data_IF_871564286421
#
_entry.id   IF_871564286421
#
_cell.length_a   1.000
_cell.length_b   1.000
_cell.length_c   1.000
_cell.angle_alpha   90.00
_cell.angle_beta   90.00
_cell.angle_gamma   90.00
#
_symmetry.space_group_name_H-M   'P 1'
#
loop_
_entity.id
_entity.type
_entity.pdbx_description
1 polymer ?
#
# COMPACT_ATOMS: atom_id res chain seq x y z
N UNK A 1 6.96 -4.73 -5.90
CA UNK A 1 5.98 -5.50 -5.94
C UNK A 1 6.62 -6.82 -7.32
N UNK A 2 7.27 -5.74 -8.42
CA UNK A 2 7.27 -7.08 -9.35
C UNK A 2 8.59 -8.14 -9.35
N UNK A 3 9.66 -7.85 -8.04
CA UNK A 3 10.29 -8.49 -7.63
C UNK A 3 9.79 -9.59 -6.54
N UNK A 4 8.53 -9.44 -5.98
CA UNK A 4 7.66 -10.20 -5.29
C UNK A 4 6.65 -11.28 -5.87
N UNK A 5 6.49 -10.82 -7.23
CA UNK A 5 6.01 -10.88 -8.12
C UNK A 5 6.71 -12.65 -8.57
N UNK A 6 7.61 -12.04 -9.34
CA UNK A 6 8.73 -13.26 -10.08
C UNK A 6 9.03 -14.36 -8.93
N UNK A 7 9.09 -13.60 -7.33
CA UNK A 7 9.50 -15.27 -6.38
C UNK A 7 8.22 -16.18 -6.10
N UNK A 8 7.12 -15.29 -6.47
CA UNK A 8 5.94 -16.25 -6.60
C UNK A 8 5.52 -17.00 -8.20
N UNK A 9 6.56 -16.86 -9.01
CA UNK A 9 6.21 -17.32 -10.54
C UNK A 9 5.63 -16.72 -11.51
N UNK A 10 4.69 -15.60 -11.22
CA UNK A 10 3.87 -15.16 -11.76
C UNK A 10 4.23 -13.49 -12.41
N UNK A 11 3.71 -13.28 -13.53
CA UNK A 11 4.13 -12.09 -14.27
C UNK A 11 2.64 -10.92 -13.87
N UNK A 12 2.80 -9.88 -13.74
CA UNK A 12 2.32 -8.59 -14.03
C UNK A 12 1.21 -8.90 -15.27
N UNK A 13 1.60 -9.75 -16.11
CA UNK A 13 0.96 -9.42 -17.51
C UNK A 13 0.03 -10.80 -17.25
N UNK A 14 0.35 -11.91 -17.02
CA UNK A 14 -0.35 -12.90 -16.05
C UNK A 14 -1.34 -12.81 -15.43
N UNK A 15 -1.04 -12.26 -14.52
CA UNK A 15 -2.41 -11.83 -13.19
C UNK A 15 -3.38 -10.97 -13.94
N UNK A 16 -3.43 -10.14 -14.66
CA UNK A 16 -4.38 -9.27 -15.09
C UNK A 16 -4.36 -7.85 -14.29
N UNK A 17 -5.37 -7.18 -14.64
CA UNK A 17 -5.05 -5.77 -14.16
C UNK A 17 -5.96 -5.92 -12.85
N UNK A 18 -6.88 -6.37 -12.70
CA UNK A 18 -7.82 -6.03 -11.06
C UNK A 18 -7.20 -6.95 -10.06
N UNK A 19 -6.35 -8.28 -10.60
CA UNK A 19 -5.98 -9.50 -9.36
C UNK A 19 -4.47 -8.45 -8.91
N UNK A 20 -3.62 -8.13 -9.92
CA UNK A 20 -2.95 -7.74 -9.82
C UNK A 20 -2.69 -5.93 -8.81
N UNK A 21 -4.37 -4.92 -8.45
CA UNK A 21 -4.30 -4.40 -7.75
C UNK A 21 -4.94 -5.07 -6.74
N UNK A 22 -5.50 -5.66 -6.75
CA UNK A 22 -6.00 -6.77 -5.13
C UNK A 22 -5.08 -7.32 -5.00
N UNK A 23 -4.00 -7.67 -4.98
CA UNK A 23 -2.55 -7.99 -4.53
C UNK A 23 -1.74 -6.49 -4.11
N UNK A 24 -1.96 -5.76 -4.82
CA UNK A 24 -0.91 -4.57 -4.36
C UNK A 24 -1.75 -3.70 -3.10
N UNK A 25 -3.27 -3.89 -3.21
CA UNK A 25 -4.27 -3.73 -1.71
C UNK A 25 -3.38 -4.23 -0.62
N UNK A 26 -3.83 -5.55 -0.53
CA UNK A 26 -3.07 -6.79 0.35
C UNK A 26 -1.91 -6.49 1.02
N UNK A 27 -0.68 -6.08 -0.01
CA UNK A 27 0.39 -5.83 0.18
C UNK A 27 0.45 -4.71 1.09
N UNK A 28 0.11 -3.68 0.27
CA UNK A 28 0.07 -1.85 1.35
C UNK A 28 -0.85 -2.34 2.49
N UNK A 29 -1.34 -3.31 2.75
CA UNK A 29 -2.12 -3.58 3.82
C UNK A 29 -1.21 -3.58 5.08
N UNK A 30 -0.04 -4.60 4.77
CA UNK A 30 0.54 -5.68 5.62
C UNK A 30 1.66 -4.35 5.76
N UNK A 31 1.91 -3.76 4.82
CA UNK A 31 3.51 -3.07 4.80
C UNK A 31 3.01 -1.84 5.74
N UNK A 32 2.01 -1.21 5.64
CA UNK A 32 1.33 -0.21 6.35
C UNK A 32 1.71 -0.14 7.88
N UNK A 33 0.75 -1.38 8.26
CA UNK A 33 0.53 -2.16 9.45
C UNK A 33 2.15 -1.99 10.26
N UNK A 34 2.53 -3.05 9.15
CA UNK A 34 4.12 -2.88 9.62
C UNK A 34 5.11 -1.51 10.48
N UNK A 35 4.82 -0.55 8.80
CA UNK A 35 5.41 0.49 9.33
C UNK A 35 4.59 2.03 10.44
N UNK A 36 3.59 1.26 10.44
CA UNK A 36 3.00 2.30 11.70
C UNK A 36 3.49 2.06 13.11
N UNK A 37 2.99 0.26 12.81
CA UNK A 37 4.05 -0.34 14.26
C UNK A 37 5.60 -0.36 14.93
N UNK A 38 6.32 -0.13 13.53
CA UNK A 38 7.86 0.70 13.95
C UNK A 38 7.78 1.44 14.47
N UNK A 39 7.25 2.59 13.96
CA UNK A 39 6.77 3.99 14.16
C UNK A 39 6.85 4.39 15.55
N UNK A 40 5.30 3.84 15.66
CA UNK A 40 5.03 3.64 17.00
C UNK A 40 5.70 3.09 18.54
N UNK A 41 6.42 1.88 18.19
CA UNK A 41 7.49 1.16 18.91
C UNK A 41 8.73 2.13 19.06
N UNK A 42 9.43 3.41 17.90
CA UNK A 42 9.98 4.10 18.18
C UNK A 42 9.70 5.60 18.82
N UNK A 43 8.67 5.40 19.56
CA UNK A 43 8.26 6.81 20.00
C UNK A 43 7.20 7.64 19.15
N UNK A 44 6.99 7.83 18.04
CA UNK A 44 6.52 8.42 17.09
C UNK A 44 5.41 9.14 17.76
N UNK A 45 4.81 10.68 18.13
CA UNK A 45 3.81 10.88 18.13
C UNK A 45 3.22 11.85 17.46
N UNK A 46 3.03 10.57 16.32
CA UNK A 46 1.81 11.10 15.07
C UNK A 46 0.49 10.70 15.65
N UNK A 47 -0.17 11.87 14.71
CA UNK A 47 -1.73 11.24 14.97
C UNK A 47 -1.61 10.13 14.07
N UNK A 48 -2.04 9.33 14.81
CA UNK A 48 -2.32 7.89 14.30
C UNK A 48 -3.82 7.76 13.68
N UNK A 49 -4.67 8.66 13.91
CA UNK A 49 -6.23 8.82 13.68
C UNK A 49 -6.57 9.08 12.39
N UNK A 50 -5.70 10.48 12.12
CA UNK A 50 -5.56 10.54 10.35
C UNK A 50 -4.59 9.67 9.67
N UNK A 51 -4.09 9.03 9.64
CA UNK A 51 -3.23 7.99 8.95
C UNK A 51 -4.29 7.98 7.32
N UNK A 52 -3.28 8.34 6.53
CA UNK A 52 -3.88 8.19 4.72
C UNK A 52 -2.66 8.05 4.31
N UNK A 53 -2.87 7.41 3.44
CA UNK A 53 -1.91 6.36 2.44
C UNK A 53 -2.12 7.54 0.76
N UNK A 54 -1.10 7.32 0.05
CA UNK A 54 -0.93 7.90 -1.49
C UNK A 54 -2.36 7.96 -2.11
N UNK A 55 -2.85 6.25 -1.80
CA UNK A 55 -3.72 5.15 -2.93
C UNK A 55 -4.62 5.33 -2.23
N UNK A 56 -5.65 6.03 -0.87
CA UNK A 56 -6.48 5.78 -0.60
C UNK A 56 -6.82 7.09 -1.15
N UNK A 57 -8.73 7.02 -1.29
CA UNK A 57 -9.51 7.87 -2.28
C UNK A 57 -9.67 9.45 -2.35
N UNK A 58 -9.09 9.76 -0.99
CA UNK A 58 -9.07 11.18 -0.90
C UNK A 58 -8.03 11.83 -1.31
N UNK A 59 -7.01 11.08 -1.01
CA UNK A 59 -5.77 12.06 -2.11
C UNK A 59 -5.37 11.73 -2.95
N UNK A 60 -6.07 10.17 -3.79
CA UNK A 60 -6.42 10.23 -5.18
C UNK A 60 -7.12 11.10 -5.36
N UNK A 61 -8.17 11.65 -5.17
CA UNK A 61 -9.08 12.79 -5.74
C UNK A 61 -8.03 13.97 -5.61
N UNK A 62 -7.55 14.42 -4.44
CA UNK A 62 -6.35 15.62 -4.64
C UNK A 62 -5.46 15.70 -5.72
N UNK A 63 -5.06 14.13 -6.14
CA UNK A 63 -4.20 14.63 -7.62
C UNK A 63 -4.86 14.78 -8.94
N UNK A 64 -6.34 14.30 -9.20
CA UNK A 64 -7.28 14.19 -10.26
C UNK A 64 -7.84 15.56 -10.19
N UNK A 65 -8.34 16.77 -9.21
CA UNK A 65 -9.01 17.74 -9.41
C UNK A 65 -7.98 19.14 -9.28
N UNK A 66 -6.38 18.55 -9.13
CA UNK A 66 -5.47 19.91 -9.36
C UNK A 66 -5.27 19.81 -10.84
#
# INVERSE_FOLDING_TARGET
MEQKLGKEGTDRHELGREKFIDRVWEWVGQSRQSITYQHQRLGASCDWTRERFTLDDEPALAVRTA
#
